data_IF_178400844481
#
_entry.id   IF_178400844481
#
_cell.length_a   1.000
_cell.length_b   1.000
_cell.length_c   1.000
_cell.angle_alpha   90.00
_cell.angle_beta   90.00
_cell.angle_gamma   90.00
#
_symmetry.space_group_name_H-M   'P 1'
#
loop_
_entity.id
_entity.type
_entity.pdbx_description
1 polymer ?
#
# COMPACT_ATOMS: atom_id res chain seq x y z
N UNK A 1 -0.76 0.64 16.86
CA UNK A 1 0.55 0.84 15.04
C UNK A 1 2.14 1.05 15.65
N UNK A 2 3.15 -0.12 15.72
CA UNK A 2 4.05 -0.36 16.19
C UNK A 2 5.20 -0.42 14.51
N UNK A 3 5.83 0.54 14.34
CA UNK A 3 6.81 0.35 12.78
C UNK A 3 7.99 -0.22 13.44
N UNK A 4 8.05 -1.67 13.13
CA UNK A 4 9.16 -2.59 13.20
C UNK A 4 10.47 -1.72 12.42
N UNK A 5 11.27 -1.38 13.02
CA UNK A 5 12.16 -1.06 12.45
C UNK A 5 13.60 -2.08 12.31
N UNK A 6 13.72 -3.22 11.46
CA UNK A 6 14.60 -4.00 11.04
C UNK A 6 15.66 -3.16 10.09
N UNK A 7 16.90 -3.76 10.52
CA UNK A 7 17.77 -2.56 10.00
C UNK A 7 18.54 -3.46 8.54
N UNK A 8 18.33 -3.64 7.72
CA UNK A 8 19.00 -4.12 6.69
C UNK A 8 19.36 -3.19 5.01
N UNK A 9 19.84 -2.70 4.90
CA UNK A 9 20.72 -1.45 3.33
C UNK A 9 20.34 -0.48 2.76
N UNK A 10 20.55 0.29 3.30
CA UNK A 10 20.50 1.92 2.79
C UNK A 10 21.45 1.79 1.90
N UNK A 11 20.93 2.00 0.19
CA UNK A 11 21.79 2.70 -0.75
C UNK A 11 21.23 4.07 -1.27
N UNK A 12 21.67 5.24 -0.80
CA UNK A 12 21.66 5.89 -1.34
C UNK A 12 21.98 6.53 -2.64
N UNK A 13 20.49 6.86 -2.93
CA UNK A 13 20.59 7.48 -4.92
C UNK A 13 19.27 8.54 -4.53
N UNK A 14 19.50 9.41 -5.14
CA UNK A 14 18.82 11.07 -4.97
C UNK A 14 17.30 10.68 -4.54
N UNK A 15 16.94 11.46 -2.91
CA UNK A 15 15.87 11.43 -2.70
C UNK A 15 14.44 10.80 -2.90
N UNK A 16 15.02 9.22 -3.06
CA UNK A 16 13.69 8.82 -3.18
C UNK A 16 13.61 7.54 -1.65
N UNK A 17 12.74 7.63 -1.39
CA UNK A 17 12.36 7.08 -0.01
C UNK A 17 11.44 6.03 -0.31
N UNK A 18 11.90 4.71 -0.33
CA UNK A 18 10.99 3.17 -0.49
C UNK A 18 9.89 3.24 0.45
N UNK A 19 8.57 2.84 0.37
CA UNK A 19 7.26 2.35 1.54
C UNK A 19 7.03 0.82 0.95
N UNK A 20 6.69 0.37 1.74
CA UNK A 20 5.91 -1.05 2.05
C UNK A 20 4.72 -1.24 2.65
N UNK A 21 3.75 -1.49 2.60
CA UNK A 21 2.19 -1.50 3.57
C UNK A 21 2.25 -2.95 3.08
N UNK A 22 1.38 -3.36 4.26
CA UNK A 22 0.76 -4.71 4.78
C UNK A 22 -0.69 -4.49 5.30
N UNK A 23 -1.24 -5.13 5.00
CA UNK A 23 -2.84 -4.94 5.40
C UNK A 23 -3.51 -5.94 5.22
N UNK A 24 -3.67 -6.46 6.43
CA UNK A 24 -4.23 -7.23 7.26
C UNK A 24 -5.79 -7.43 7.58
N UNK A 25 -6.26 -8.46 6.92
CA UNK A 25 -7.98 -9.01 6.45
C UNK A 25 -8.14 -9.84 7.96
N UNK A 26 -9.33 -10.18 6.79
CA UNK A 26 -9.92 -11.85 7.30
C UNK A 26 -10.39 -12.60 6.58
N UNK A 27 -9.56 -13.37 5.72
CA UNK A 27 -10.30 -14.14 4.58
C UNK A 27 -11.40 -15.19 4.76
N UNK A 28 -12.08 -15.72 3.56
CA UNK A 28 -13.14 -16.59 3.45
C UNK A 28 -13.64 -16.62 2.07
N UNK A 29 -14.74 -17.08 1.87
CA UNK A 29 -15.63 -17.24 0.34
C UNK A 29 -16.03 -15.85 0.04
N UNK A 30 -15.28 -15.60 -1.71
CA UNK A 30 -15.91 -14.38 -1.96
C UNK A 30 -17.61 -14.54 -1.46
N UNK A 31 -18.33 -15.38 -1.97
CA UNK A 31 -20.02 -15.49 -2.70
C UNK A 31 -20.09 -15.04 -0.48
N UNK A 32 -19.53 -14.24 0.28
CA UNK A 32 -19.73 -14.42 1.88
C UNK A 32 -19.06 -13.27 2.43
N UNK A 33 -18.86 -12.02 1.76
CA UNK A 33 -18.01 -10.80 2.06
C UNK A 33 -18.36 -10.36 3.18
N UNK A 34 -19.58 -10.53 3.99
CA UNK A 34 -20.49 -10.29 5.29
C UNK A 34 -19.57 -10.53 6.40
N UNK A 35 -19.04 -11.98 6.39
CA UNK A 35 -18.06 -12.32 7.14
C UNK A 35 -16.36 -12.35 7.09
N UNK A 36 -16.52 -11.25 6.14
CA UNK A 36 -15.19 -11.54 5.83
C UNK A 36 -14.47 -9.77 6.13
N UNK A 37 -13.12 -9.46 5.90
CA UNK A 37 -12.71 -8.24 6.24
C UNK A 37 -11.10 -7.99 4.80
N UNK A 38 -12.10 -7.39 3.73
CA UNK A 38 -11.39 -7.64 2.74
C UNK A 38 -10.08 -6.40 2.37
N UNK A 39 -9.24 -7.41 2.45
CA UNK A 39 -8.03 -6.97 2.65
C UNK A 39 -7.44 -5.70 1.33
N UNK A 40 -8.09 -6.60 -0.05
CA UNK A 40 -8.20 -5.79 -0.97
C UNK A 40 -8.70 -4.83 -1.64
N UNK A 41 -9.96 -4.64 -1.14
CA UNK A 41 -10.46 -3.30 -1.00
C UNK A 41 -10.05 -2.09 -0.16
N UNK A 42 -9.66 -2.79 1.15
CA UNK A 42 -9.19 -1.54 1.85
C UNK A 42 -7.90 -1.24 1.30
N UNK A 43 -6.78 -2.00 0.92
CA UNK A 43 -5.53 -1.40 -0.09
C UNK A 43 -5.41 -0.50 -1.24
N UNK A 44 -6.60 -1.04 -1.82
CA UNK A 44 -7.31 -0.45 -3.16
C UNK A 44 -7.88 1.13 -2.99
N UNK A 45 -8.51 1.21 -1.70
CA UNK A 45 -8.73 2.57 -1.30
C UNK A 45 -7.62 3.50 -0.92
N UNK A 46 -6.65 2.80 -0.14
CA UNK A 46 -5.60 3.61 0.75
C UNK A 46 -4.67 4.14 -0.75
N UNK A 47 -4.44 3.30 -2.19
CA UNK A 47 -3.84 3.13 -3.13
C UNK A 47 -4.08 4.66 -3.33
N UNK A 48 -5.45 4.78 -4.00
CA UNK A 48 -6.21 5.91 -4.25
C UNK A 48 -6.03 6.76 -3.81
N UNK A 49 -6.14 6.79 -2.07
CA UNK A 49 -6.09 8.20 -1.60
C UNK A 49 -4.73 8.50 -1.11
N UNK A 50 -3.52 7.40 -1.46
CA UNK A 50 -2.04 8.03 -1.34
C UNK A 50 -2.53 9.17 -2.79
N UNK A 51 -2.68 8.90 -3.79
CA UNK A 51 -2.68 9.96 -4.78
C UNK A 51 -2.97 11.56 -4.67
N UNK A 52 -4.01 11.43 -3.52
CA UNK A 52 -4.31 13.14 -3.06
C UNK A 52 -3.55 13.58 -1.95
N UNK A 53 -2.57 12.68 -1.53
CA UNK A 53 -1.56 13.12 -0.76
C UNK A 53 -0.46 14.66 -1.38
N UNK A 54 -0.34 13.96 -2.54
CA UNK A 54 1.04 14.81 -3.63
C UNK A 54 0.01 16.00 -3.64
N UNK A 55 -1.15 16.14 -3.94
CA UNK A 55 -1.75 17.01 -5.11
C UNK A 55 -2.49 18.11 -3.61
N UNK A 56 -2.26 17.79 -2.61
CA UNK A 56 -2.63 18.54 -1.69
C UNK A 56 -1.85 19.03 -0.57
N UNK A 57 -0.87 18.40 -0.01
CA UNK A 57 0.35 18.72 0.82
C UNK A 57 1.33 18.87 0.30
N UNK A 58 1.75 19.11 -0.86
CA UNK A 58 3.01 19.50 -1.49
C UNK A 58 2.90 21.05 -1.76
N UNK A 59 4.16 21.30 -1.38
CA UNK A 59 3.87 22.94 -2.13
C UNK A 59 3.73 23.38 -3.71
N UNK A 60 2.94 23.50 -4.56
CA UNK A 60 2.77 23.75 -5.84
C UNK A 60 3.86 23.84 -6.79
N UNK A 61 5.00 24.66 -6.14
CA UNK A 61 6.11 24.99 -6.51
C UNK A 61 7.63 23.86 -6.48
N UNK A 62 7.19 22.74 -5.75
CA UNK A 62 7.71 21.45 -5.43
C UNK A 62 7.38 20.36 -5.96
N UNK A 63 8.10 19.34 -6.77
CA UNK A 63 7.56 18.22 -7.46
C UNK A 63 7.63 17.25 -6.07
N UNK A 64 6.08 16.70 -6.02
CA UNK A 64 6.64 15.58 -5.56
C UNK A 64 5.69 14.54 -6.09
N UNK A 65 6.14 12.84 -6.16
CA UNK A 65 5.56 11.63 -7.04
C UNK A 65 5.87 10.42 -6.61
N UNK A 66 4.39 10.29 -6.00
CA UNK A 66 4.16 8.51 -5.20
C UNK A 66 3.80 7.71 -6.39
N UNK A 67 4.27 6.66 -6.17
CA UNK A 67 4.25 6.11 -7.40
C UNK A 67 4.42 4.50 -6.71
N UNK A 68 3.55 3.41 -6.63
CA UNK A 68 2.78 2.51 -5.89
C UNK A 68 3.44 1.41 -7.69
N UNK A 69 4.36 0.18 -6.80
CA UNK A 69 4.63 -0.32 -8.38
C UNK A 69 4.59 -1.73 -7.86
N UNK A 70 4.45 -2.06 -6.76
CA UNK A 70 3.66 -3.12 -6.10
C UNK A 70 2.38 -3.03 -5.78
N UNK A 71 1.55 -4.15 -6.08
CA UNK A 71 0.86 -4.76 -5.38
C UNK A 71 0.76 -6.12 -5.40
N UNK A 72 0.20 -7.14 -4.54
CA UNK A 72 0.02 -8.57 -4.01
C UNK A 72 -0.85 -8.59 -3.46
N UNK A 73 -1.97 -9.24 -3.30
CA UNK A 73 -2.83 -10.36 -2.64
C UNK A 73 -3.64 -11.45 -3.61
N UNK A 74 -3.74 -12.45 -2.49
CA UNK A 74 -4.76 -13.87 -2.90
C UNK A 74 -4.32 -14.70 -4.35
N UNK A 75 -4.38 -15.41 -4.49
CA UNK A 75 -4.23 -16.86 -5.40
C UNK A 75 -5.09 -17.40 -6.27
N UNK A 76 -6.52 -17.10 -5.84
CA UNK A 76 -7.63 -17.33 -6.22
C UNK A 76 -8.74 -16.51 -6.33
N UNK A 77 -9.50 -16.58 -7.59
CA UNK A 77 -10.59 -15.69 -7.75
C UNK A 77 -12.16 -15.80 -6.82
N UNK A 78 -12.28 -17.04 -6.21
CA UNK A 78 -13.33 -16.88 -5.41
C UNK A 78 -12.74 -16.78 -3.92
N UNK A 79 -11.77 -16.73 -3.41
CA UNK A 79 -11.32 -16.10 -2.25
C UNK A 79 -11.04 -14.90 -2.24
N UNK A 80 -11.63 -14.22 -0.92
CA UNK A 80 -11.17 -12.99 0.45
C UNK A 80 -9.77 -13.93 0.80
N UNK A 81 -8.51 -12.64 0.56
CA UNK A 81 -7.31 -13.25 1.17
C UNK A 81 -7.08 -12.69 2.86
N UNK A 82 -6.23 -12.88 2.90
CA UNK A 82 -5.98 -12.50 4.58
C UNK A 82 -5.52 -11.45 4.95
N UNK A 83 -4.26 -11.07 3.37
CA UNK A 83 -3.59 -10.08 3.38
C UNK A 83 -3.59 -9.32 1.96
N UNK A 84 -3.49 -8.36 1.91
CA UNK A 84 -2.82 -7.44 0.62
C UNK A 84 -1.37 -6.92 1.00
N UNK A 85 -0.65 -6.56 0.14
CA UNK A 85 0.39 -5.96 0.06
C UNK A 85 1.04 -5.12 -0.71
N UNK A 86 1.10 -3.64 -1.11
CA UNK A 86 1.81 -2.79 -1.79
C UNK A 86 3.00 -2.30 -1.69
N UNK A 87 3.90 -2.22 -2.67
CA UNK A 87 5.12 -1.19 -2.33
C UNK A 87 5.32 -0.17 -3.47
N UNK A 88 6.03 1.04 -2.90
CA UNK A 88 6.36 2.07 -4.03
C UNK A 88 7.29 3.44 -3.50
N UNK A 89 7.43 4.17 -4.27
CA UNK A 89 8.73 4.96 -3.81
C UNK A 89 7.79 6.73 -4.00
N UNK A 90 8.63 7.15 -2.94
CA UNK A 90 8.36 8.66 -2.63
C UNK A 90 9.49 9.73 -2.83
N UNK A 91 9.26 10.76 -3.90
CA UNK A 91 10.21 11.46 -4.22
C UNK A 91 9.60 12.97 -3.99
N UNK A 92 10.42 13.96 -3.45
CA UNK A 92 10.18 15.18 -2.58
C UNK A 92 11.16 15.94 -3.59
#
# INVERSE_FOLDING_TARGET
>A
MTLDASPAFRMVTASTDEFRVVVKGRGGHAAMPHITIDPVMIAAQIITSLQTIASRNVDPLQSSVVSVTILKAGDASNVIPNEASFAGTIRT
#
